data_IF_414046584735
#
_entry.id   IF_414046584735
#
_cell.length_a   1.000
_cell.length_b   1.000
_cell.length_c   1.000
_cell.angle_alpha   90.00
_cell.angle_beta   90.00
_cell.angle_gamma   90.00
#
_symmetry.space_group_name_H-M   'P 1'
#
loop_
_entity.id
_entity.type
_entity.pdbx_description
1 polymer ?
#
# COMPACT_ATOMS: atom_id res chain seq x y z
N UNK A 1 9.67 -3.64 9.07
CA UNK A 1 9.45 -2.40 9.03
C UNK A 1 9.15 -1.94 10.79
N UNK A 2 9.90 -1.43 11.13
CA UNK A 2 10.16 -0.78 12.82
C UNK A 2 8.48 0.21 12.95
N UNK A 3 7.93 -0.46 13.46
CA UNK A 3 6.38 0.41 13.84
C UNK A 3 7.21 0.96 15.47
N UNK A 4 7.00 2.28 15.62
CA UNK A 4 7.20 2.84 17.15
C UNK A 4 5.91 3.69 16.93
N UNK A 5 4.88 3.16 17.64
CA UNK A 5 4.36 4.13 18.33
C UNK A 5 4.36 4.64 19.54
N UNK A 6 4.57 6.05 19.62
CA UNK A 6 4.13 6.73 20.29
C UNK A 6 4.68 8.22 20.22
N UNK A 7 4.29 9.54 20.78
CA UNK A 7 4.28 10.77 20.97
C UNK A 7 4.74 11.47 19.34
N UNK A 8 3.71 12.64 19.28
CA UNK A 8 3.68 13.78 18.12
C UNK A 8 4.53 14.56 18.93
N UNK A 9 5.65 14.87 18.46
CA UNK A 9 6.14 16.57 18.73
C UNK A 9 6.79 17.14 16.85
N UNK A 10 6.21 18.30 16.37
CA UNK A 10 7.22 18.99 15.68
C UNK A 10 8.81 19.76 15.76
N UNK A 11 8.60 20.55 15.54
CA UNK A 11 9.12 21.23 14.12
C UNK A 11 10.55 21.53 13.62
N UNK A 12 10.65 22.11 12.49
CA UNK A 12 11.58 22.97 11.57
C UNK A 12 12.51 23.51 12.10
N UNK A 13 13.74 23.37 11.29
CA UNK A 13 14.61 24.29 10.93
C UNK A 13 14.94 25.74 11.47
N UNK A 14 16.27 26.03 12.06
CA UNK A 14 17.11 27.24 11.63
C UNK A 14 18.47 27.23 11.92
N UNK A 15 19.28 27.55 10.69
CA UNK A 15 20.93 27.57 10.54
C UNK A 15 20.66 28.78 11.51
N UNK A 16 22.20 28.95 11.98
CA UNK A 16 22.69 29.83 12.72
C UNK A 16 24.38 29.38 12.77
N UNK A 17 25.36 29.55 11.51
CA UNK A 17 26.57 29.61 12.00
C UNK A 17 26.96 30.80 13.09
N UNK A 18 28.13 30.64 13.91
CA UNK A 18 29.46 31.30 13.94
C UNK A 18 30.14 30.56 14.77
N UNK A 19 31.86 30.76 14.93
CA UNK A 19 32.53 30.30 15.25
C UNK A 19 32.95 30.12 16.94
N UNK A 20 33.97 29.32 16.90
CA UNK A 20 35.35 29.69 17.74
C UNK A 20 35.68 28.54 18.41
N UNK A 21 37.48 28.07 18.15
CA UNK A 21 38.67 28.27 18.77
C UNK A 21 39.18 26.50 19.13
N UNK A 22 40.12 26.64 18.54
CA UNK A 22 41.37 25.55 19.08
C UNK A 22 41.42 24.24 18.99
N UNK A 23 42.26 23.61 18.12
CA UNK A 23 43.19 22.96 18.24
C UNK A 23 43.28 21.55 18.43
N UNK A 24 43.94 20.51 17.93
CA UNK A 24 45.00 19.77 17.65
C UNK A 24 45.69 19.09 16.68
N UNK A 25 46.69 19.16 15.81
CA UNK A 25 47.14 18.54 14.79
C UNK A 25 47.73 16.94 15.80
N UNK A 26 46.93 16.22 15.22
CA UNK A 26 48.28 14.44 15.18
C UNK A 26 47.80 14.22 13.74
N UNK A 27 49.18 13.91 12.86
CA UNK A 27 48.92 13.61 11.65
C UNK A 27 49.82 12.03 12.09
N UNK A 28 48.88 10.96 11.69
CA UNK A 28 48.92 9.32 11.70
C UNK A 28 49.03 9.10 10.34
N UNK A 29 49.95 9.00 9.74
CA UNK A 29 50.33 8.57 8.21
C UNK A 29 50.05 6.64 8.79
N UNK A 30 48.62 6.42 8.70
CA UNK A 30 48.54 4.55 8.48
C UNK A 30 48.20 4.34 7.19
N UNK A 31 48.69 3.84 6.18
CA UNK A 31 48.49 3.30 5.00
C UNK A 31 47.95 2.21 5.50
N UNK A 32 46.59 1.76 5.81
CA UNK A 32 45.60 0.84 6.24
C UNK A 32 44.77 1.01 5.27
N UNK A 33 44.32 -0.38 4.47
CA UNK A 33 43.40 0.10 3.17
C UNK A 33 41.95 -0.24 3.47
N UNK A 34 41.48 0.55 2.56
CA UNK A 34 39.95 0.98 3.44
C UNK A 34 39.08 -0.07 3.15
N UNK A 35 39.78 -1.00 4.27
CA UNK A 35 38.40 -2.17 4.02
C UNK A 35 37.07 -1.31 4.40
N UNK A 36 36.26 -1.12 2.99
CA UNK A 36 35.03 -0.85 2.93
C UNK A 36 34.31 -1.98 3.77
N UNK A 37 33.75 -2.51 4.94
CA UNK A 37 32.71 -2.80 5.43
C UNK A 37 31.88 -2.50 4.28
N UNK A 38 31.63 -3.58 3.20
CA UNK A 38 30.11 -4.07 2.41
C UNK A 38 29.30 -4.34 3.33
N UNK A 39 28.24 -3.58 4.16
CA UNK A 39 27.29 -3.45 5.23
C UNK A 39 26.52 -4.82 4.16
N UNK A 40 26.39 -5.74 5.58
CA UNK A 40 25.77 -6.92 4.87
C UNK A 40 24.31 -6.34 4.17
N UNK A 41 24.39 -6.86 2.51
CA UNK A 41 23.42 -6.52 1.42
C UNK A 41 22.81 -7.56 2.41
N UNK A 42 21.50 -6.82 3.00
CA UNK A 42 20.39 -7.23 4.01
C UNK A 42 19.97 -8.73 2.78
N UNK A 43 20.49 -9.74 2.76
CA UNK A 43 20.28 -11.44 2.29
C UNK A 43 18.28 -11.63 1.56
N UNK A 44 17.71 -10.96 1.47
CA UNK A 44 16.14 -10.93 1.70
C UNK A 44 16.18 -9.23 0.92
N UNK A 45 16.39 -9.30 -0.56
CA UNK A 45 15.51 -8.56 -1.17
C UNK A 45 14.14 -8.34 -0.65
N UNK A 46 13.16 -7.17 -0.19
CA UNK A 46 12.11 -7.12 -0.21
C UNK A 46 11.08 -7.72 -0.83
N UNK A 47 10.06 -8.87 -0.69
CA UNK A 47 9.19 -9.21 -1.51
C UNK A 47 8.06 -8.50 -1.87
N UNK A 48 8.20 -8.29 -3.21
CA UNK A 48 6.68 -7.48 -3.69
C UNK A 48 5.77 -8.26 -4.70
N UNK A 49 4.75 -8.41 -4.31
CA UNK A 49 3.73 -9.25 -4.86
C UNK A 49 3.04 -7.94 -5.57
N UNK A 50 2.42 -8.32 -7.11
CA UNK A 50 1.77 -7.51 -7.58
C UNK A 50 0.98 -8.06 -8.59
N UNK A 51 -0.64 -7.76 -8.38
CA UNK A 51 -1.59 -8.38 -9.15
C UNK A 51 -2.88 -7.48 -9.92
N UNK A 52 -2.90 -8.05 -10.76
CA UNK A 52 -3.70 -7.36 -12.02
C UNK A 52 -4.84 -8.36 -11.80
N UNK A 53 -6.03 -7.91 -11.44
CA UNK A 53 -7.65 -8.52 -11.46
C UNK A 53 -7.89 -8.41 -12.71
N UNK A 54 -9.20 -9.46 -13.55
CA UNK A 54 -10.02 -8.46 -14.48
C UNK A 54 -11.22 -7.65 -14.49
N UNK A 55 -10.41 -6.33 -15.44
CA UNK A 55 -11.30 -5.78 -15.18
C UNK A 55 -11.93 -5.11 -16.50
N UNK A 56 -12.03 -6.15 -17.24
CA UNK A 56 -12.18 -6.09 -18.83
C UNK A 56 -11.49 -5.13 -19.71
N UNK A 57 -12.24 -4.12 -19.91
CA UNK A 57 -11.83 -2.83 -20.67
C UNK A 57 -10.16 -2.47 -19.84
N UNK A 58 -10.23 -2.24 -18.98
CA UNK A 58 -9.28 -1.78 -18.00
C UNK A 58 -7.92 -2.03 -18.09
N UNK A 59 -8.16 -4.22 -17.80
CA UNK A 59 -6.92 -4.65 -17.46
C UNK A 59 -5.43 -4.29 -18.10
N UNK A 60 -5.71 -4.08 -19.43
CA UNK A 60 -4.00 -3.87 -19.83
C UNK A 60 -3.69 -2.56 -19.47
N UNK A 61 -4.66 -1.25 -19.38
CA UNK A 61 -4.07 -0.32 -18.27
C UNK A 61 -3.35 -0.38 -17.20
N UNK A 62 -4.05 -1.24 -16.32
CA UNK A 62 -3.74 -2.15 -14.90
C UNK A 62 -2.29 -2.57 -14.85
N UNK A 63 -2.36 -3.57 -15.90
CA UNK A 63 -1.15 -4.07 -16.29
C UNK A 63 0.33 -3.33 -16.45
N UNK A 64 -0.24 -2.35 -17.45
CA UNK A 64 0.76 -1.41 -17.30
C UNK A 64 1.07 -0.90 -16.57
N UNK A 65 0.36 -0.06 -15.70
CA UNK A 65 1.01 0.32 -14.33
C UNK A 65 1.46 -0.68 -13.37
N UNK A 66 0.66 -1.51 -13.32
CA UNK A 66 1.61 -2.66 -12.16
C UNK A 66 2.97 -3.30 -12.81
N UNK A 67 3.42 -2.90 -14.34
CA UNK A 67 4.54 -2.87 -14.82
C UNK A 67 5.34 -1.75 -14.63
N UNK A 68 5.00 -0.74 -14.60
CA UNK A 68 5.56 0.21 -13.95
C UNK A 68 5.98 0.46 -12.90
N UNK A 69 5.21 -0.04 -11.94
CA UNK A 69 5.66 -0.32 -10.19
C UNK A 69 6.69 -1.75 -9.98
N UNK A 70 6.03 -2.38 -10.75
CA UNK A 70 7.66 -3.83 -10.57
C UNK A 70 8.65 -3.57 -11.22
N UNK A 71 8.96 -2.36 -12.36
CA UNK A 71 10.78 -1.70 -12.58
C UNK A 71 10.62 -0.99 -11.51
N UNK A 72 10.01 -0.27 -10.89
CA UNK A 72 10.22 0.78 -9.61
C UNK A 72 10.51 -0.51 -8.77
N UNK A 73 10.35 -1.24 -8.02
CA UNK A 73 10.51 -1.67 -6.86
C UNK A 73 11.71 -2.71 -7.20
N UNK A 74 11.81 -3.31 -8.64
CA UNK A 74 13.24 -4.10 -8.66
C UNK A 74 14.22 -2.90 -8.91
N UNK A 75 14.15 -1.55 -9.57
CA UNK A 75 15.04 -0.73 -9.12
C UNK A 75 15.75 -0.19 -8.07
N UNK A 76 14.87 -0.67 -6.70
CA UNK A 76 14.96 -0.30 -5.04
C UNK A 76 14.83 -1.65 -4.83
N UNK A 77 16.24 -3.05 -5.61
CA UNK A 77 16.11 -4.14 -5.08
C UNK A 77 15.01 -4.67 -4.02
N UNK A 78 14.14 -4.76 -4.83
CA UNK A 78 12.98 -5.57 -4.46
C UNK A 78 13.03 -7.02 -5.29
N UNK A 79 12.38 -7.99 -4.50
CA UNK A 79 11.81 -9.40 -5.32
C UNK A 79 10.14 -9.32 -5.78
N UNK A 80 10.19 -9.09 -6.75
CA UNK A 80 9.08 -8.37 -7.30
C UNK A 80 7.98 -10.04 -8.29
N UNK A 81 6.84 -10.24 -7.59
CA UNK A 81 6.14 -11.50 -8.19
C UNK A 81 4.74 -10.72 -8.63
N UNK A 82 4.98 -11.30 -10.32
CA UNK A 82 3.46 -10.46 -10.96
C UNK A 82 2.85 -11.61 -11.00
N UNK A 83 1.71 -11.17 -10.99
CA UNK A 83 0.54 -12.14 -10.99
C UNK A 83 -0.83 -11.52 -11.16
N UNK A 84 -1.18 -11.66 -12.87
CA UNK A 84 -1.71 -10.48 -13.73
C UNK A 84 -2.55 -11.65 -14.43
N UNK A 85 -3.84 -10.72 -14.57
CA UNK A 85 -4.97 -11.43 -15.74
C UNK A 85 -4.65 -11.82 -16.93
N UNK A 86 -5.17 -12.64 -17.67
CA UNK A 86 -6.21 -13.87 -17.81
C UNK A 86 -5.50 -14.89 -16.27
N UNK A 87 -4.72 -14.80 -15.16
CA UNK A 87 -3.97 -15.94 -14.77
C UNK A 87 -4.12 -15.64 -13.17
N UNK A 88 -4.53 -14.66 -12.92
CA UNK A 88 -4.71 -14.52 -11.32
C UNK A 88 -5.99 -14.67 -10.54
N UNK A 89 -5.59 -16.01 -10.47
CA UNK A 89 -6.82 -16.68 -9.48
C UNK A 89 -6.58 -16.50 -8.34
N UNK A 90 -7.65 -16.44 -7.39
CA UNK A 90 -7.44 -16.29 -6.14
C UNK A 90 -6.55 -17.25 -5.39
N UNK A 91 -6.15 -18.98 -5.98
CA UNK A 91 -4.72 -19.82 -5.60
C UNK A 91 -3.61 -19.52 -5.82
N UNK A 92 -3.78 -19.15 -7.28
CA UNK A 92 -2.22 -17.85 -7.62
C UNK A 92 -1.74 -17.10 -6.81
N UNK A 93 -2.52 -15.91 -6.46
CA UNK A 93 -2.65 -14.50 -5.65
C UNK A 93 -2.22 -15.29 -4.01
N UNK A 94 -3.10 -16.22 -3.78
CA UNK A 94 -2.72 -16.51 -2.32
C UNK A 94 -1.36 -17.45 -2.21
N UNK A 95 -0.94 -17.97 -3.04
CA UNK A 95 0.62 -18.73 -2.87
C UNK A 95 1.49 -17.44 -3.39
N UNK A 96 1.43 -16.52 -3.96
CA UNK A 96 2.41 -15.54 -3.80
C UNK A 96 2.35 -14.25 -3.46
N UNK A 97 1.43 -14.24 -2.37
CA UNK A 97 1.26 -13.40 -1.17
C UNK A 97 2.24 -13.62 -0.04
N UNK A 98 2.18 -15.33 0.17
CA UNK A 98 2.87 -15.70 1.18
C UNK A 98 4.43 -14.93 1.50
N UNK A 99 4.80 -14.45 2.40
CA UNK A 99 5.85 -13.48 3.27
C UNK A 99 6.40 -12.30 2.11
N UNK A 100 4.93 -11.65 1.48
CA UNK A 100 5.17 -10.58 1.12
C UNK A 100 5.51 -9.75 1.88
N UNK A 101 5.95 -8.45 1.74
CA UNK A 101 6.57 -7.09 2.68
C UNK A 101 5.55 -6.11 2.05
N UNK A 102 5.37 -5.93 0.72
CA UNK A 102 4.10 -5.21 0.10
C UNK A 102 3.07 -6.14 -0.81
N UNK A 103 2.14 -5.47 -0.64
CA UNK A 103 1.06 -6.79 -1.77
C UNK A 103 0.30 -5.25 -2.29
N UNK A 104 0.14 -5.10 -3.87
CA UNK A 104 -0.03 -4.25 -4.79
C UNK A 104 -1.39 -5.33 -5.44
N UNK A 105 -2.36 -4.15 -5.19
CA UNK A 105 -3.73 -4.92 -6.34
C UNK A 105 -4.07 -3.74 -7.14
N UNK A 106 -4.42 -3.87 -8.00
CA UNK A 106 -5.52 -3.35 -8.96
C UNK A 106 -6.11 -3.94 -10.04
N UNK A 107 -7.73 -3.47 -9.88
CA UNK A 107 -8.46 -4.31 -10.29
C UNK A 107 -9.79 -4.12 -10.02
N UNK A 108 -11.33 -4.64 -9.85
CA UNK A 108 -12.13 -4.48 -10.07
C UNK A 108 -12.35 -3.88 -8.17
N UNK A 109 -13.18 -3.30 -7.48
CA UNK A 109 -13.24 -3.07 -6.20
C UNK A 109 -15.02 -3.45 -5.73
N UNK A 110 -15.14 -4.17 -4.87
CA UNK A 110 -16.32 -4.52 -4.49
C UNK A 110 -16.35 -4.34 -2.92
N UNK A 111 -16.34 -2.59 -2.47
CA UNK A 111 -16.66 -2.24 -1.28
C UNK A 111 -17.94 -2.60 -0.30
N UNK A 112 -18.32 -1.82 0.98
CA UNK A 112 -19.24 -1.64 1.56
C UNK A 112 -19.16 -0.60 2.57
N UNK A 113 -20.09 0.67 2.61
CA UNK A 113 -21.23 0.62 2.01
C UNK A 113 -21.31 1.01 0.45
N UNK A 114 -22.39 -0.04 -0.19
CA UNK A 114 -22.60 0.10 -1.57
C UNK A 114 -24.16 0.56 -2.31
N UNK A 115 -24.17 0.59 -3.05
CA UNK A 115 -25.70 0.57 -3.89
C UNK A 115 -26.33 -1.15 -4.15
N UNK A 116 -25.09 -1.69 -4.24
CA UNK A 116 -25.59 -3.27 -4.70
C UNK A 116 -25.80 -3.92 -3.18
N UNK A 117 -25.82 -5.10 -3.81
CA UNK A 117 -25.99 -6.55 -2.25
C UNK A 117 -26.01 -6.08 -1.21
N UNK A 118 -26.32 -6.04 0.30
CA UNK A 118 -26.44 -6.27 1.32
C UNK A 118 -24.84 -6.38 1.80
N UNK A 119 -24.20 -5.83 3.18
CA UNK A 119 -23.00 -6.32 3.67
C UNK A 119 -22.72 -7.74 3.87
N UNK A 120 -21.68 -8.34 3.46
CA UNK A 120 -21.25 -10.05 3.79
C UNK A 120 -19.77 -10.10 3.32
N UNK A 121 -19.69 -11.07 4.20
CA UNK A 121 -17.68 -10.93 4.08
C UNK A 121 -17.26 -11.95 2.97
N UNK A 122 -18.51 -12.66 2.14
CA UNK A 122 -17.45 -13.25 1.10
C UNK A 122 -17.75 -13.10 -0.31
N UNK A 123 -18.18 -11.89 -0.57
CA UNK A 123 -17.45 -10.79 -1.75
C UNK A 123 -17.21 -9.08 -1.41
N UNK A 124 -17.77 -8.63 -0.34
CA UNK A 124 -17.16 -7.57 -0.09
C UNK A 124 -15.94 -7.26 0.24
N UNK A 125 -15.23 -5.81 -0.09
CA UNK A 125 -14.37 -5.88 0.58
C UNK A 125 -12.97 -6.30 0.92
N UNK A 126 -12.48 -6.87 -0.38
CA UNK A 126 -11.51 -7.54 -0.93
C UNK A 126 -10.88 -7.79 -2.45
N UNK A 127 -10.95 -8.78 -2.77
CA UNK A 127 -10.38 -8.49 -4.31
C UNK A 127 -11.43 -9.18 -5.37
N UNK A 128 -11.24 -8.61 -6.15
CA UNK A 128 -11.39 -8.91 -7.83
C UNK A 128 -10.91 -10.01 -8.60
N UNK A 129 -10.91 -11.14 -8.40
CA UNK A 129 -9.61 -12.02 -8.93
C UNK A 129 -10.60 -12.69 -10.35
N UNK A 130 -9.71 -13.46 -11.33
CA UNK A 130 -10.04 -14.40 -12.82
C UNK A 130 -10.60 -15.76 -11.78
N UNK A 131 -11.99 -15.77 -12.25
CA UNK A 131 -12.32 -17.20 -11.93
C UNK A 131 -12.06 -18.61 -12.19
N UNK A 132 -12.02 -18.38 -12.76
CA UNK A 132 -10.93 -19.41 -13.63
C UNK A 132 -9.34 -18.78 -14.50
N UNK A 133 -8.28 -19.73 -14.50
CA UNK A 133 -7.19 -19.20 -15.17
C UNK A 133 -6.94 -19.37 -16.84
N UNK A 134 -6.49 -18.41 -17.27
CA UNK A 134 -6.79 -18.67 -18.85
C UNK A 134 -8.13 -18.07 -19.43
N UNK A 135 -9.21 -17.37 -18.90
CA UNK A 135 -10.06 -17.36 -19.78
C UNK A 135 -10.82 -15.56 -19.67
N UNK A 136 -10.05 -15.20 -19.74
CA UNK A 136 -9.82 -13.78 -20.14
C UNK A 136 -10.23 -12.98 -19.16
N UNK A 137 -10.36 -11.26 -19.33
CA UNK A 137 -10.38 -10.63 -18.58
C UNK A 137 -12.03 -9.93 -18.19
N UNK A 138 -11.97 -10.65 -18.91
CA UNK A 138 -13.96 -10.41 -17.88
C UNK A 138 -14.49 -11.46 -17.05
N UNK A 139 -13.88 -12.46 -16.98
CA UNK A 139 -14.04 -13.76 -15.85
C UNK A 139 -13.78 -12.93 -14.43
N UNK A 140 -14.51 -12.35 -13.69
CA UNK A 140 -13.98 -11.51 -12.45
C UNK A 140 -14.92 -12.29 -11.18
N UNK A 141 -14.03 -12.90 -10.40
CA UNK A 141 -14.84 -13.83 -9.31
C UNK A 141 -14.48 -13.03 -7.71
N UNK A 142 -15.53 -12.54 -6.93
CA UNK A 142 -15.19 -11.35 -6.05
C UNK A 142 -14.59 -12.56 -4.56
N UNK A 143 -13.76 -12.38 -3.95
CA UNK A 143 -12.85 -12.81 -3.00
C UNK A 143 -13.02 -11.48 -1.63
N UNK A 144 -14.08 -11.22 -0.74
CA UNK A 144 -13.96 -10.54 -0.09
C UNK A 144 -13.27 -10.38 1.59
N UNK A 145 -13.67 -9.59 2.45
CA UNK A 145 -12.60 -9.73 3.65
C UNK A 145 -12.83 -10.68 4.26
N UNK A 146 -13.80 -11.94 4.31
CA UNK A 146 -12.92 -13.41 4.68
C UNK A 146 -12.27 -14.16 4.12
N UNK A 147 -12.26 -14.13 2.79
CA UNK A 147 -11.15 -15.00 2.08
C UNK A 147 -9.87 -14.20 2.39
N UNK A 148 -9.60 -12.66 2.24
CA UNK A 148 -8.55 -11.99 2.81
C UNK A 148 -7.81 -12.40 3.78
N UNK A 149 -8.93 -12.44 4.84
CA UNK A 149 -8.23 -12.27 6.48
C UNK A 149 -7.65 -13.59 6.90
N UNK A 150 -7.93 -15.05 5.90
CA UNK A 150 -7.61 -16.48 6.41
C UNK A 150 -6.75 -16.71 5.32
N UNK A 151 -6.92 -16.18 4.32
CA UNK A 151 -6.22 -16.73 2.90
C UNK A 151 -4.94 -15.82 2.86
N UNK A 152 -4.61 -14.80 3.02
CA UNK A 152 -3.81 -13.77 3.00
C UNK A 152 -2.58 -14.19 3.98
N UNK A 153 -1.18 -14.25 3.38
CA UNK A 153 -0.33 -14.74 4.55
C UNK A 153 1.32 -13.49 4.81
N UNK A 154 0.88 -12.76 5.25
CA UNK A 154 1.82 -11.48 4.44
C UNK A 154 2.91 -11.40 5.80
N UNK A 155 3.92 -11.03 5.00
CA UNK A 155 4.59 -10.86 6.16
C UNK A 155 4.48 -9.66 7.37
N UNK A 156 5.25 -9.77 8.39
CA UNK A 156 4.92 -8.94 9.43
C UNK A 156 5.10 -7.48 9.02
N UNK A 157 4.39 -6.82 9.40
CA UNK A 157 4.72 -5.48 8.64
C UNK A 157 4.36 -4.76 7.25
N UNK A 158 3.92 -5.97 6.67
CA UNK A 158 3.62 -5.34 5.59
C UNK A 158 2.84 -4.58 5.37
N UNK A 159 3.17 -3.81 3.92
CA UNK A 159 2.00 -2.90 3.49
C UNK A 159 1.31 -2.94 2.77
N UNK A 160 0.07 -3.04 2.48
CA UNK A 160 -1.15 -3.03 1.19
C UNK A 160 -1.41 -2.11 0.34
N UNK A 161 -1.03 -2.07 -0.67
CA UNK A 161 -1.60 -0.44 -1.76
C UNK A 161 -2.54 -1.65 -2.39
N UNK A 162 -3.95 -0.29 -2.79
CA UNK A 162 -4.76 -0.79 -3.16
C UNK A 162 -4.82 0.45 -4.21
N UNK A 163 -5.22 0.18 -5.85
CA UNK A 163 -5.04 1.24 -6.62
C UNK A 163 -6.28 0.52 -7.53
N UNK A 164 -7.18 1.76 -7.80
CA UNK A 164 -8.30 2.45 -8.82
C UNK A 164 -9.44 1.14 -8.16
N UNK A 165 -9.19 0.35 -7.05
CA UNK A 165 -10.10 -0.05 -6.91
C UNK A 165 -11.76 0.40 -6.30
N UNK A 166 -12.73 0.51 -6.96
CA UNK A 166 -13.57 1.10 -6.25
C UNK A 166 -14.40 0.57 -4.74
N UNK A 167 -14.45 1.99 -4.08
CA UNK A 167 -14.29 2.36 -2.64
C UNK A 167 -13.46 1.66 -1.65
N UNK A 168 -12.18 1.21 -2.12
CA UNK A 168 -11.17 0.83 -1.11
C UNK A 168 -10.80 2.24 -0.74
N UNK A 169 -10.65 3.74 -1.34
CA UNK A 169 -10.34 4.76 -1.12
C UNK A 169 -11.38 5.35 -0.48
N UNK A 170 -12.40 5.34 -0.02
CA UNK A 170 -14.20 5.79 0.32
C UNK A 170 -14.49 6.21 -0.68
N UNK A 171 -14.28 6.04 -1.76
CA UNK A 171 -14.79 6.25 -3.25
C UNK A 171 -15.95 6.06 -3.67
N UNK A 172 -16.40 6.72 -4.85
CA UNK A 172 -17.67 5.89 -5.53
C UNK A 172 -17.07 4.95 -6.51
N UNK A 173 -18.23 4.02 -7.30
CA UNK A 173 -17.90 3.94 -8.70
C UNK A 173 -17.97 4.63 -10.24
N UNK A 174 -16.66 5.02 -10.47
CA UNK A 174 -17.26 5.79 -11.81
C UNK A 174 -17.18 7.67 -11.35
N UNK A 175 -18.17 7.73 -12.51
CA UNK A 175 -18.47 9.09 -12.30
C UNK A 175 -19.50 9.33 -10.99
N UNK A 176 -19.78 8.58 -10.09
CA UNK A 176 -20.87 8.34 -9.28
C UNK A 176 -20.52 9.51 -8.04
N UNK A 177 -21.73 10.35 -7.35
CA UNK A 177 -21.62 11.11 -6.63
C UNK A 177 -20.56 10.36 -5.36
N UNK A 178 -20.10 11.27 -4.58
CA UNK A 178 -19.20 11.23 -3.74
C UNK A 178 -19.93 11.17 -2.44
N UNK A 179 -20.39 9.69 -1.71
CA UNK A 179 -20.89 9.99 -0.39
C UNK A 179 -20.23 10.76 0.77
N UNK A 180 -21.63 10.91 1.57
CA UNK A 180 -20.94 11.24 2.97
C UNK A 180 -19.29 11.33 3.43
N UNK A 181 -19.05 12.13 4.22
CA UNK A 181 -17.99 11.72 4.73
C UNK A 181 -18.09 10.27 5.69
N UNK A 182 -19.25 10.71 6.47
CA UNK A 182 -19.42 8.93 7.19
C UNK A 182 -19.29 7.60 6.24
N UNK A 183 -19.81 7.44 4.98
CA UNK A 183 -19.88 6.63 4.72
C UNK A 183 -18.62 6.18 3.88
N UNK A 184 -17.50 7.13 3.73
CA UNK A 184 -15.99 7.39 3.27
C UNK A 184 -15.38 6.74 4.40
N UNK A 185 -15.82 7.39 5.44
CA UNK A 185 -15.20 6.48 6.70
C UNK A 185 -15.15 5.35 6.79
N UNK A 186 -16.42 4.75 6.99
CA UNK A 186 -17.34 3.65 6.95
C UNK A 186 -16.36 2.44 5.76
N UNK A 187 -16.15 3.18 4.66
CA UNK A 187 -15.90 2.06 3.54
C UNK A 187 -13.92 1.71 3.95
N UNK A 188 -13.38 2.90 4.27
CA UNK A 188 -12.08 2.89 4.24
C UNK A 188 -11.74 1.67 5.18
N UNK A 189 -12.58 1.91 6.71
CA UNK A 189 -12.31 1.26 7.41
C UNK A 189 -12.94 0.02 7.41
N UNK A 190 -14.30 -0.63 6.52
CA UNK A 190 -14.13 -1.97 6.38
C UNK A 190 -13.76 -2.90 4.96
N UNK A 191 -12.75 -1.83 4.23
CA UNK A 191 -12.01 -2.54 2.91
C UNK A 191 -10.64 -2.86 3.60
N UNK A 192 -9.87 -2.18 4.55
CA UNK A 192 -8.70 -2.19 4.92
C UNK A 192 -9.18 -3.39 6.02
N UNK A 193 -9.96 -3.55 6.80
CA UNK A 193 -10.43 -4.56 7.82
C UNK A 193 -9.77 -5.85 7.60
N UNK A 194 -9.54 -6.62 5.96
CA UNK A 194 -9.25 -8.11 6.08
C UNK A 194 -8.21 -8.06 5.77
N UNK A 195 -7.29 -6.96 4.81
CA UNK A 195 -5.69 -6.63 4.91
C UNK A 195 -5.23 -6.82 5.89
N UNK A 196 -5.65 -5.89 7.25
CA UNK A 196 -4.78 -5.63 8.48
C UNK A 196 -4.98 -7.16 9.35
N UNK A 197 -6.23 -7.55 9.07
CA UNK A 197 -5.82 -8.89 9.94
C UNK A 197 -5.56 -10.02 9.38
N UNK A 198 -4.39 -10.08 8.12
CA UNK A 198 -3.36 -10.90 7.15
C UNK A 198 -2.55 -10.50 7.42
N UNK A 199 -2.18 -9.50 8.42
CA UNK A 199 -0.93 -9.28 8.92
C UNK A 199 -0.16 -7.82 8.49
N UNK A 200 -1.10 -7.36 7.62
CA UNK A 200 -0.35 -5.88 7.23
C UNK A 200 -0.68 -4.70 8.54
N UNK A 201 0.42 -4.10 8.65
CA UNK A 201 0.52 -3.03 9.13
C UNK A 201 -0.35 -1.64 8.23
N UNK A 202 -0.10 -1.48 7.66
CA UNK A 202 -1.18 -0.69 6.94
C UNK A 202 -1.05 -0.85 5.78
N UNK A 203 -2.76 -0.23 5.31
CA UNK A 203 -3.52 -0.33 4.02
C UNK A 203 -3.58 0.92 3.39
N UNK A 204 -3.02 1.18 1.95
CA UNK A 204 -3.07 2.40 1.24
C UNK A 204 -3.95 1.87 0.09
N UNK A 205 -5.13 2.95 -0.05
CA UNK A 205 -5.66 3.11 -1.31
C UNK A 205 -5.38 4.54 -2.11
N UNK A 206 -5.69 4.42 -3.73
CA UNK A 206 -5.43 5.35 -4.27
C UNK A 206 -6.78 4.91 -5.53
N UNK A 207 -7.66 6.14 -5.79
CA UNK A 207 -8.49 5.64 -6.94
C UNK A 207 -7.87 5.74 -8.06
N UNK A 208 -6.89 6.50 -8.87
CA UNK A 208 -6.80 6.87 -10.19
C UNK A 208 -5.29 6.93 -10.63
N UNK A 209 -4.25 7.41 -9.60
CA UNK A 209 -2.65 6.99 -10.22
C UNK A 209 -1.96 7.38 -9.01
N UNK A 210 -0.49 6.89 -9.50
CA UNK A 210 0.77 7.09 -8.74
C UNK A 210 1.37 6.62 -7.21
N UNK A 211 1.84 5.28 -7.68
CA UNK A 211 2.49 4.43 -6.50
C UNK A 211 3.86 5.04 -6.57
N UNK A 212 4.30 5.62 -7.36
CA UNK A 212 5.79 6.35 -6.87
C UNK A 212 6.42 6.58 -5.87
N UNK A 213 5.89 7.57 -5.31
CA UNK A 213 6.01 8.14 -4.10
C UNK A 213 5.66 7.54 -2.92
N UNK A 214 4.73 6.62 -2.85
CA UNK A 214 4.59 5.57 -1.70
C UNK A 214 6.03 4.74 -2.12
N UNK A 215 6.35 3.77 -3.13
CA UNK A 215 7.04 2.78 -3.17
C UNK A 215 8.33 3.75 -3.04
N UNK A 216 9.10 5.06 -3.34
CA UNK A 216 10.32 6.45 -2.64
C UNK A 216 10.12 5.94 -1.25
N UNK A 217 8.81 6.45 -0.54
CA UNK A 217 8.64 6.18 0.40
C UNK A 217 9.00 5.26 1.09
N UNK A 218 8.33 3.74 0.75
CA UNK A 218 9.05 2.74 1.57
C UNK A 218 10.18 2.25 0.91
N UNK A 219 10.90 2.48 0.97
CA UNK A 219 12.15 1.55 0.21
C UNK A 219 13.12 2.60 0.54
N UNK A 220 13.17 3.55 -0.04
CA UNK A 220 14.37 4.90 0.19
C UNK A 220 13.95 6.04 1.12
N UNK A 221 13.29 6.07 2.11
CA UNK A 221 13.23 6.95 3.45
C UNK A 221 12.84 6.56 4.81
N UNK A 222 12.95 6.98 5.73
CA UNK A 222 12.84 6.39 6.84
C UNK A 222 11.24 7.90 7.32
N UNK A 223 10.68 7.99 6.33
CA UNK A 223 9.11 8.30 6.81
C UNK A 223 8.26 7.30 7.10
N UNK A 224 7.68 7.98 7.98
CA UNK A 224 6.15 6.98 8.31
C UNK A 224 5.08 6.96 7.95
N UNK A 225 4.52 5.94 7.81
CA UNK A 225 3.39 5.76 7.03
C UNK A 225 2.10 6.77 6.45
N UNK A 226 2.19 7.67 7.78
CA UNK A 226 1.30 9.00 7.77
C UNK A 226 1.91 10.18 6.96
N UNK A 227 3.12 10.16 7.49
CA UNK A 227 3.62 10.96 6.14
C UNK A 227 4.09 10.61 4.89
N UNK A 228 4.25 9.15 4.47
CA UNK A 228 3.81 8.76 2.67
C UNK A 228 3.19 8.94 2.19
N UNK A 229 1.73 8.77 3.13
CA UNK A 229 0.33 9.12 2.49
C UNK A 229 0.20 10.73 2.50
N UNK A 230 0.54 11.54 3.20
CA UNK A 230 0.91 12.72 2.68
C UNK A 230 1.59 13.52 2.48
N UNK A 231 2.32 12.50 1.42
CA UNK A 231 3.33 12.75 0.36
C UNK A 231 2.79 12.71 -1.07
N UNK A 232 1.26 12.37 -1.00
CA UNK A 232 0.96 12.43 -2.54
C UNK A 232 1.00 13.39 -3.55
N UNK A 233 1.20 14.06 -4.66
CA UNK A 233 1.41 14.89 -5.24
C UNK A 233 -0.10 15.23 -5.10
N UNK A 234 -1.23 14.66 -5.26
CA UNK A 234 -2.58 14.78 -5.15
C UNK A 234 -3.38 15.28 -4.08
N UNK A 235 -2.75 15.34 -2.69
CA UNK A 235 -3.15 15.83 -1.80
C UNK A 235 -3.82 17.25 -1.53
N UNK A 236 -4.80 17.37 -1.11
CA UNK A 236 -5.34 18.53 -0.84
C UNK A 236 -4.64 19.43 0.81
N UNK A 237 -4.14 18.51 1.71
CA UNK A 237 -4.63 18.70 3.01
C UNK A 237 -5.66 19.20 4.10
N UNK A 238 -6.42 19.35 3.03
CA UNK A 238 -7.82 19.93 3.73
C UNK A 238 -8.62 19.37 4.91
N UNK A 239 -8.29 18.09 4.87
CA UNK A 239 -9.05 17.11 5.67
C UNK A 239 -8.36 16.19 6.34
N UNK A 240 -7.74 16.08 7.82
CA UNK A 240 -6.68 15.21 8.74
C UNK A 240 -8.03 14.46 9.36
N UNK A 241 -8.50 13.73 8.78
CA UNK A 241 -9.74 12.64 9.51
C UNK A 241 -9.21 11.66 9.88
N UNK A 242 -9.38 11.26 10.94
CA UNK A 242 -8.91 10.23 12.18
C UNK A 242 -10.11 9.32 12.09
N UNK A 243 -10.21 7.99 11.71
CA UNK A 243 -11.29 7.03 11.91
C UNK A 243 -10.85 6.18 13.04
N UNK A 244 -11.23 5.53 13.80
CA UNK A 244 -11.04 4.88 14.74
C UNK A 244 -11.31 3.50 14.20
N UNK A 245 -11.34 2.05 14.16
CA UNK A 245 -11.38 1.14 13.40
C UNK A 245 -12.47 0.44 13.53
N UNK A 246 -13.73 0.37 13.40
CA UNK A 246 -14.87 -0.29 13.84
C UNK A 246 -15.24 -2.13 13.79
N UNK A 247 -14.49 -2.06 12.20
CA UNK A 247 -14.41 -3.64 11.45
C UNK A 247 -12.53 -4.09 11.47
N UNK A 248 -12.14 -2.69 11.20
CA UNK A 248 -10.40 -3.02 11.42
C UNK A 248 -9.71 -3.68 12.68
N UNK A 249 -8.78 -4.10 13.59
CA UNK A 249 -8.09 -3.76 14.83
C UNK A 249 -8.29 -2.41 15.30
N UNK A 250 -8.67 -2.32 16.81
CA UNK A 250 -8.62 -1.31 17.54
C UNK A 250 -7.72 -0.69 17.70
N UNK A 251 -6.27 -1.07 17.21
CA UNK A 251 -5.12 -0.24 17.13
C UNK A 251 -5.24 0.70 15.22
N UNK A 252 -5.78 0.16 14.43
CA UNK A 252 -5.63 0.88 13.31
C UNK A 252 -7.05 2.28 13.41
N UNK A 253 -6.02 3.23 12.71
CA UNK A 253 -6.27 4.29 12.61
C UNK A 253 -6.26 4.37 10.96
N UNK A 254 -7.86 4.93 10.26
CA UNK A 254 -7.76 5.22 8.90
C UNK A 254 -7.44 6.73 8.88
N UNK A 255 -6.83 7.44 7.63
CA UNK A 255 -6.58 8.59 7.28
C UNK A 255 -7.37 8.40 6.18
N UNK A 256 -7.59 9.47 5.97
CA UNK A 256 -8.70 10.20 4.09
C UNK A 256 -8.55 11.55 3.67
N UNK A 257 -7.79 11.81 2.33
CA UNK A 257 -8.05 13.54 2.61
C UNK A 257 -8.83 13.72 1.25
N UNK A 258 -10.36 13.36 1.38
CA UNK A 258 -11.14 13.61 -0.31
C UNK A 258 -11.17 14.66 -0.84
N UNK A 259 -11.50 14.78 -2.16
CA UNK A 259 -10.93 15.92 -3.02
C UNK A 259 -12.27 17.00 -3.07
N UNK A 260 -13.04 16.49 -2.43
CA UNK A 260 -14.34 17.65 -2.36
C UNK A 260 -15.44 16.87 -1.86
N UNK A 261 -16.40 17.97 -1.23
CA UNK A 261 -17.44 16.83 -1.00
C UNK A 261 -18.71 17.09 -1.79
#
# INVERSE_FOLDING_TARGET
MPVQYKGAHGASRRWSLSPLFVGVMAAILAVGGVITDAQPTDASSRKVVIVVGPTSGSTDSYRSTARDIARQARSYGANVVEVYSPYATWRRVKQAAKGAHLFVYLGHGNGWPSQYAPNQQLTKNGLGLNSSAGRGDGNTKYYGAYYVKRGLQLSRGAVVLIIGACYAAGNSEGSKPTYSSSTARQRVDNYGSGFLRAGASAVIADSISGADYILKGLFRSTKTMRQIFWSSPRTTKRWDVTVNGKQSPNWAKGILDPHQR
#
